data_IF_011749317373
#
_entry.id   IF_011749317373
#
_cell.length_a   1.000
_cell.length_b   1.000
_cell.length_c   1.000
_cell.angle_alpha   90.00
_cell.angle_beta   90.00
_cell.angle_gamma   90.00
#
_symmetry.space_group_name_H-M   'P 1'
#
loop_
_entity.id
_entity.type
_entity.pdbx_description
1 polymer ?
#
# COMPACT_ATOMS: atom_id res chain seq x y z
N UNK A 1 16.22 2.64 -13.82
CA UNK A 1 16.89 2.55 -12.31
C UNK A 1 18.42 2.64 -12.64
N UNK A 2 19.39 3.62 -12.02
CA UNK A 2 20.80 3.52 -11.82
C UNK A 2 20.74 3.80 -10.66
N UNK A 3 22.21 2.76 -10.48
CA UNK A 3 22.98 2.98 -9.35
C UNK A 3 24.09 3.28 -9.13
N UNK A 4 24.61 4.18 -8.08
CA UNK A 4 26.13 4.79 -7.61
C UNK A 4 26.62 4.39 -6.34
N UNK A 5 27.62 3.92 -6.32
CA UNK A 5 28.73 3.51 -5.14
C UNK A 5 28.67 4.38 -4.03
N UNK A 6 28.45 3.92 -2.76
CA UNK A 6 28.49 5.30 -1.76
C UNK A 6 29.27 4.48 -0.35
N UNK A 7 29.67 5.21 0.48
CA UNK A 7 29.97 5.06 1.62
C UNK A 7 29.04 4.35 2.93
N UNK A 8 28.84 3.56 3.57
CA UNK A 8 28.05 3.09 4.74
C UNK A 8 28.56 4.37 5.44
N UNK A 9 27.25 4.58 5.85
CA UNK A 9 26.79 5.79 6.59
C UNK A 9 25.50 5.80 7.77
N UNK A 10 25.57 5.43 9.16
CA UNK A 10 24.49 5.60 9.82
C UNK A 10 23.56 6.91 9.75
N UNK A 11 22.13 6.68 9.58
CA UNK A 11 21.72 7.62 9.10
C UNK A 11 20.80 8.29 10.27
N UNK A 12 20.83 10.20 10.26
CA UNK A 12 20.47 10.78 11.81
C UNK A 12 19.66 9.82 12.72
N UNK A 13 18.33 9.69 11.76
CA UNK A 13 17.11 9.08 11.94
C UNK A 13 17.07 7.77 11.19
N UNK A 14 16.57 6.61 12.41
CA UNK A 14 15.94 5.47 11.32
C UNK A 14 14.47 5.72 12.24
N UNK A 15 13.68 4.66 11.49
CA UNK A 15 12.30 4.05 12.06
C UNK A 15 12.14 2.79 12.02
N UNK A 16 12.47 1.95 12.95
CA UNK A 16 12.68 0.76 13.02
C UNK A 16 11.03 -0.34 12.82
N UNK A 17 10.43 0.37 12.74
CA UNK A 17 8.92 0.04 12.46
C UNK A 17 7.81 0.65 11.61
N UNK A 18 8.11 1.28 10.36
CA UNK A 18 6.93 1.81 9.80
C UNK A 18 5.93 1.00 9.72
N UNK A 19 5.01 2.06 9.62
CA UNK A 19 3.50 1.57 8.80
C UNK A 19 3.65 0.71 7.78
N UNK A 20 2.87 0.07 7.19
CA UNK A 20 2.82 -0.30 5.75
C UNK A 20 0.79 -0.52 5.44
N UNK A 21 1.04 0.12 4.26
CA UNK A 21 0.02 0.10 3.46
C UNK A 21 -0.51 -1.12 2.37
N UNK A 22 -1.51 -1.96 2.84
CA UNK A 22 -1.79 -2.92 1.73
C UNK A 22 -3.28 -2.73 1.31
N UNK A 23 -3.22 -2.77 0.00
CA UNK A 23 -4.02 -2.62 -0.89
C UNK A 23 -4.69 -3.31 -1.50
N UNK A 24 -5.98 -4.47 -1.42
CA UNK A 24 -6.03 -5.96 -2.29
C UNK A 24 -6.95 -5.32 -3.44
N UNK A 25 -7.08 -5.44 -4.64
CA UNK A 25 -7.81 -5.00 -5.33
C UNK A 25 -8.30 -6.14 -6.37
N UNK A 26 -10.26 -6.43 -6.30
CA UNK A 26 -10.68 -7.64 -6.63
C UNK A 26 -11.93 -6.79 -7.18
N UNK A 27 -12.12 -7.50 -8.60
CA UNK A 27 -12.65 -7.29 -9.92
C UNK A 27 -14.11 -8.07 -9.85
N UNK A 28 -15.44 -7.51 -9.47
CA UNK A 28 -16.42 -8.91 -8.80
C UNK A 28 -16.56 -9.17 -10.40
N UNK A 29 -16.84 -8.71 -11.29
CA UNK A 29 -17.73 -9.43 -12.64
C UNK A 29 -16.48 -8.74 -13.81
N UNK A 30 -16.62 -9.24 -15.01
CA UNK A 30 -16.23 -8.32 -16.07
C UNK A 30 -17.27 -7.24 -16.36
N UNK A 31 -16.23 -6.18 -16.67
CA UNK A 31 -16.96 -4.70 -17.29
C UNK A 31 -17.43 -3.57 -15.88
N UNK A 32 -17.14 -4.43 -14.73
CA UNK A 32 -17.22 -3.39 -13.78
C UNK A 32 -15.40 -2.65 -13.25
N UNK A 33 -15.97 -2.05 -12.48
CA UNK A 33 -14.39 -1.40 -11.79
C UNK A 33 -13.83 -2.44 -10.62
N UNK A 34 -13.19 -1.81 -10.37
CA UNK A 34 -11.87 -2.68 -9.53
C UNK A 34 -12.25 -1.91 -8.09
N UNK A 35 -12.82 -2.92 -7.19
CA UNK A 35 -13.02 -3.09 -6.05
C UNK A 35 -11.72 -2.83 -4.88
N UNK A 36 -11.79 -2.00 -3.72
CA UNK A 36 -10.45 -2.29 -2.91
C UNK A 36 -10.72 -2.51 -1.60
N UNK A 37 -10.01 -2.92 -0.64
CA UNK A 37 -9.80 -3.69 0.41
C UNK A 37 -8.34 -3.04 1.12
N UNK A 38 -8.59 -2.27 2.08
CA UNK A 38 -7.17 -1.51 1.97
C UNK A 38 -6.98 -1.78 3.88
N UNK A 39 -5.96 -2.16 4.50
CA UNK A 39 -5.53 -2.17 5.72
C UNK A 39 -4.16 -1.56 6.00
N UNK A 40 -4.26 -1.07 6.85
CA UNK A 40 -2.65 -0.77 7.21
C UNK A 40 -1.93 -2.04 8.28
N UNK A 41 -0.65 -2.19 7.91
CA UNK A 41 0.18 -2.97 9.10
C UNK A 41 0.48 -2.33 9.70
N UNK A 42 0.89 -2.42 11.44
CA UNK A 42 1.72 -1.71 11.93
C UNK A 42 2.23 -2.45 12.87
N UNK A 43 3.65 -1.95 13.68
CA UNK A 43 4.48 -3.21 14.47
C UNK A 43 5.35 -4.22 14.03
N UNK A 44 5.05 -3.67 12.12
CA UNK A 44 5.66 -5.23 11.33
C UNK A 44 7.42 -4.78 11.37
N UNK A 45 7.93 -5.63 11.86
CA UNK A 45 9.46 -5.57 11.54
C UNK A 45 10.35 -5.66 10.56
N UNK A 46 9.84 -5.85 9.41
CA UNK A 46 10.19 -5.49 8.11
C UNK A 46 9.54 -5.76 6.79
N UNK A 47 9.72 -5.58 5.66
CA UNK A 47 9.00 -5.67 4.31
C UNK A 47 8.91 -7.24 3.55
N UNK A 48 9.91 -8.13 4.78
CA UNK A 48 9.62 -9.79 4.07
C UNK A 48 8.46 -10.12 5.30
N UNK A 49 8.18 -9.60 6.55
CA UNK A 49 6.97 -9.79 7.45
C UNK A 49 5.49 -9.96 6.57
N UNK A 50 5.83 -8.08 5.98
CA UNK A 50 4.79 -8.01 5.39
C UNK A 50 4.55 -8.67 4.09
N UNK A 51 5.10 -8.64 3.13
CA UNK A 51 5.14 -9.67 1.77
C UNK A 51 4.62 -10.98 2.42
N UNK A 52 4.72 -11.25 3.69
CA UNK A 52 4.20 -12.74 4.38
C UNK A 52 2.73 -12.51 4.49
N UNK A 53 2.34 -12.05 5.35
CA UNK A 53 1.44 -11.45 5.70
C UNK A 53 0.61 -11.42 4.29
N UNK A 54 0.74 -10.26 3.44
CA UNK A 54 0.17 -10.85 1.94
C UNK A 54 0.19 -12.07 1.19
N UNK A 55 0.76 -12.37 1.10
CA UNK A 55 0.63 -14.07 0.53
C UNK A 55 -0.45 -14.58 0.91
N UNK A 56 -0.37 -15.31 2.65
CA UNK A 56 -1.51 -14.96 3.13
C UNK A 56 -2.82 -14.81 3.20
N UNK A 57 -3.23 -13.41 2.93
CA UNK A 57 -4.13 -12.37 3.15
C UNK A 57 -4.57 -11.90 1.32
N UNK A 58 -4.19 -12.45 0.60
CA UNK A 58 -4.25 -11.71 -1.05
C UNK A 58 -5.38 -12.86 -1.32
N UNK A 59 -4.91 -14.13 -1.53
CA UNK A 59 -6.43 -15.01 -1.72
C UNK A 59 -6.32 -15.22 -3.27
N UNK A 60 -5.11 -14.86 -4.09
CA UNK A 60 -5.24 -14.70 -5.49
C UNK A 60 -5.48 -13.42 -5.82
N UNK A 61 -5.51 -12.19 -5.27
CA UNK A 61 -6.30 -11.01 -5.45
C UNK A 61 -4.91 -10.20 -5.91
N UNK A 62 -5.19 -9.25 -6.40
CA UNK A 62 -4.08 -8.22 -6.84
C UNK A 62 -3.93 -7.63 -6.04
N UNK A 63 -2.63 -6.72 -5.69
CA UNK A 63 -2.31 -5.93 -4.45
C UNK A 63 -0.99 -5.17 -4.38
N UNK A 64 -1.18 -3.89 -3.83
CA UNK A 64 -0.41 -3.04 -3.48
C UNK A 64 0.50 -3.25 -2.31
N UNK A 65 1.51 -2.86 -2.45
CA UNK A 65 2.17 -2.61 -1.21
C UNK A 65 2.87 -1.27 -0.89
N UNK A 66 2.75 -0.58 0.32
CA UNK A 66 3.47 0.97 0.26
C UNK A 66 4.10 0.89 2.06
N UNK A 67 4.89 1.74 1.97
CA UNK A 67 5.44 2.52 3.60
C UNK A 67 4.80 3.82 3.37
N UNK A 68 4.34 3.99 5.02
CA UNK A 68 4.22 4.82 5.02
C UNK A 68 5.45 5.96 5.91
N UNK A 69 5.48 7.32 5.03
CA UNK A 69 6.60 7.88 5.42
C UNK A 69 6.66 9.19 6.58
N UNK A 70 4.93 9.07 7.16
CA UNK A 70 5.28 9.15 8.20
C UNK A 70 4.62 8.12 9.72
N UNK A 71 4.81 8.54 10.89
CA UNK A 71 3.82 7.71 11.70
C UNK A 71 2.49 7.92 11.57
N UNK A 72 1.56 7.60 11.57
CA UNK A 72 0.46 7.97 12.28
C UNK A 72 -0.31 7.19 12.90
N UNK A 73 -0.80 7.52 14.02
CA UNK A 73 -1.86 6.97 15.05
C UNK A 73 -2.92 5.22 14.39
N UNK A 74 -3.15 4.57 15.16
CA UNK A 74 -4.12 3.56 14.74
C UNK A 74 -5.65 4.77 14.81
N UNK A 75 -5.95 5.04 14.12
CA UNK A 75 -7.63 5.77 13.82
C UNK A 75 -8.75 4.53 13.42
N UNK A 76 -9.91 5.01 13.62
CA UNK A 76 -11.22 4.89 13.63
C UNK A 76 -11.49 4.66 12.00
N UNK A 77 -11.86 3.08 11.50
CA UNK A 77 -12.46 3.06 10.29
C UNK A 77 -13.42 4.36 9.60
N UNK A 78 -13.08 4.87 8.81
CA UNK A 78 -13.49 6.01 7.83
C UNK A 78 -12.66 7.41 7.98
N UNK A 79 -11.88 7.10 8.91
CA UNK A 79 -11.11 8.43 9.33
C UNK A 79 -9.82 8.45 8.06
N UNK A 80 -9.38 9.20 6.96
CA UNK A 80 -8.63 8.82 6.25
C UNK A 80 -7.10 9.60 7.00
N UNK A 81 -6.40 9.13 6.47
CA UNK A 81 -4.99 8.92 6.66
C UNK A 81 -4.57 9.88 6.00
N UNK A 82 -3.47 10.80 6.02
CA UNK A 82 -2.25 11.36 5.40
C UNK A 82 -1.41 11.04 4.90
N UNK A 83 -0.49 10.45 6.19
CA UNK A 83 0.97 10.27 5.83
C UNK A 83 1.42 9.98 4.04
N UNK A 84 2.41 10.42 3.74
CA UNK A 84 2.36 10.20 2.58
C UNK A 84 3.34 8.35 2.03
N UNK A 85 2.85 8.37 1.05
CA UNK A 85 3.00 6.76 0.33
C UNK A 85 4.29 6.82 -0.36
N UNK A 86 5.33 5.69 -0.05
CA UNK A 86 6.46 4.85 -1.38
C UNK A 86 6.01 3.73 -1.42
N UNK A 87 5.72 3.43 -2.74
CA UNK A 87 5.13 1.87 -3.19
C UNK A 87 6.42 1.23 -3.35
N UNK A 88 5.91 0.23 -2.71
CA UNK A 88 7.09 -1.19 -2.28
C UNK A 88 7.19 -2.36 -3.82
N UNK A 89 5.63 -2.49 -3.87
CA UNK A 89 5.89 -3.95 -4.63
C UNK A 89 3.56 -3.26 -5.55
N UNK A 90 3.47 -4.00 -6.49
CA UNK A 90 2.18 -3.99 -7.38
C UNK A 90 1.98 -2.42 -7.88
N UNK A 91 0.98 -2.53 -8.83
CA UNK A 91 0.38 -1.42 -9.22
C UNK A 91 -1.01 -1.44 -9.30
N UNK A 92 -1.53 -0.38 -9.38
CA UNK A 92 -3.20 0.26 -9.39
C UNK A 92 -3.80 -0.37 -10.19
N UNK A 93 -4.91 -1.50 -10.56
CA UNK A 93 -5.42 -1.93 -12.06
C UNK A 93 -6.28 -0.77 -12.94
N UNK A 94 -6.94 0.44 -11.38
CA UNK A 94 -7.17 1.11 -12.37
C UNK A 94 -5.97 2.25 -12.98
N UNK A 95 -5.30 2.47 -12.94
CA UNK A 95 -4.42 3.69 -13.59
C UNK A 95 -4.15 3.98 -14.72
N UNK A 96 -4.78 4.53 -15.49
CA UNK A 96 -4.92 4.48 -16.77
C UNK A 96 -6.85 4.68 -17.35
N UNK A 97 -7.19 4.46 -16.26
CA UNK A 97 -8.95 3.69 -16.53
C UNK A 97 -9.52 5.45 -15.90
N UNK A 98 -9.49 6.74 -16.54
CA UNK A 98 -10.23 7.72 -16.23
C UNK A 98 -11.59 7.39 -16.72
N UNK A 99 -12.64 7.10 -15.81
CA UNK A 99 -14.35 6.66 -16.34
C UNK A 99 -15.04 8.00 -14.88
N UNK A 100 -15.35 8.76 -15.40
CA UNK A 100 -16.33 9.74 -14.54
C UNK A 100 -17.54 9.05 -14.84
N UNK A 101 -17.48 8.69 -13.26
CA UNK A 101 -18.51 7.71 -12.78
C UNK A 101 -20.24 8.67 -12.71
N UNK A 102 -20.66 9.03 -13.54
CA UNK A 102 -22.09 9.67 -13.49
C UNK A 102 -23.16 9.14 -12.64
N UNK A 103 -23.06 9.23 -11.91
CA UNK A 103 -24.21 8.78 -10.79
C UNK A 103 -25.66 9.53 -11.67
N UNK A 104 -26.26 8.85 -12.20
CA UNK A 104 -27.92 8.85 -12.52
C UNK A 104 -28.61 8.76 -11.20
N UNK A 105 -29.46 10.30 -10.76
CA UNK A 105 -30.19 10.62 -9.82
C UNK A 105 -31.61 9.61 -10.15
#
# INVERSE_FOLDING_TARGET
>A
MRAYETDHAEPRESMDSPNYRVNFWVKPRPGYGWNLDAYVLTESGDITEVLRWVEEHADGRRFEVFAETDEEPVLPLGTPRTSGLVRLLGSNPNTGISGEISLKE
#
